data_IF_360207559888
#
_entry.id   IF_360207559888
#
_cell.length_a   1.000
_cell.length_b   1.000
_cell.length_c   1.000
_cell.angle_alpha   90.00
_cell.angle_beta   90.00
_cell.angle_gamma   90.00
#
_symmetry.space_group_name_H-M   'P 1'
#
loop_
_entity.id
_entity.type
_entity.pdbx_description
1 polymer ?
#
# COMPACT_ATOMS: atom_id res chain seq x y z
N UNK A 1 5.27 -7.04 33.17
CA UNK A 1 6.94 -6.76 32.33
C UNK A 1 7.77 -6.43 33.26
N UNK A 2 8.10 -5.05 33.79
CA UNK A 2 8.51 -4.47 34.53
C UNK A 2 10.00 -4.71 34.65
N UNK A 3 10.67 -4.96 33.30
CA UNK A 3 12.26 -5.42 32.95
C UNK A 3 12.59 -3.78 32.86
N UNK A 4 13.56 -3.24 33.21
CA UNK A 4 14.21 -2.34 32.06
C UNK A 4 14.96 -2.43 30.79
N UNK A 5 14.41 -1.77 29.95
CA UNK A 5 14.91 -2.18 28.41
C UNK A 5 16.24 -1.80 28.65
N UNK A 6 16.91 -0.23 28.60
CA UNK A 6 18.28 -0.08 29.06
C UNK A 6 19.06 -1.38 29.58
N UNK A 7 18.74 -2.23 30.36
CA UNK A 7 19.85 -3.08 31.40
C UNK A 7 19.24 -4.62 30.91
N UNK A 8 18.66 -4.72 30.34
CA UNK A 8 17.94 -6.48 29.97
C UNK A 8 18.08 -6.54 28.41
N UNK A 9 18.96 -8.08 28.38
CA UNK A 9 19.40 -8.12 27.25
C UNK A 9 18.36 -8.79 26.10
N UNK A 10 18.47 -8.13 24.87
CA UNK A 10 17.87 -8.35 24.02
C UNK A 10 16.69 -9.75 23.81
N UNK A 11 17.61 -11.10 23.56
CA UNK A 11 17.30 -11.95 23.70
C UNK A 11 15.76 -12.65 24.99
N UNK A 12 16.25 -11.91 25.78
CA UNK A 12 15.43 -11.87 27.54
C UNK A 12 14.34 -10.98 27.12
N UNK A 13 14.36 -9.97 26.26
CA UNK A 13 13.26 -9.28 26.14
C UNK A 13 12.47 -9.91 25.08
N UNK A 14 13.21 -10.18 23.92
CA UNK A 14 12.19 -11.22 23.19
C UNK A 14 11.34 -11.95 23.45
N UNK A 15 11.28 -12.72 24.94
CA UNK A 15 10.57 -13.49 25.12
C UNK A 15 9.29 -12.93 25.85
N UNK A 16 9.27 -11.68 26.01
CA UNK A 16 7.94 -10.93 26.57
C UNK A 16 7.50 -9.81 25.28
N UNK A 17 8.25 -9.31 24.58
CA UNK A 17 7.88 -8.72 23.36
C UNK A 17 8.01 -9.61 21.96
N UNK A 18 6.88 -9.41 21.32
CA UNK A 18 6.81 -10.37 20.13
C UNK A 18 6.84 -8.79 19.14
N UNK A 19 7.61 -8.99 17.79
CA UNK A 19 7.22 -7.49 17.19
C UNK A 19 6.76 -7.87 15.52
N UNK A 20 6.01 -7.16 14.98
CA UNK A 20 5.35 -7.51 13.31
C UNK A 20 5.75 -6.23 12.91
N UNK A 21 6.65 -6.65 12.12
CA UNK A 21 7.40 -5.29 11.02
C UNK A 21 6.56 -4.86 10.14
N UNK A 22 6.50 -3.66 9.74
CA UNK A 22 5.78 -2.87 8.95
C UNK A 22 6.04 -3.52 7.51
N UNK A 23 7.44 -4.12 7.06
CA UNK A 23 7.82 -4.90 5.97
C UNK A 23 8.03 -6.36 6.32
N UNK A 24 6.81 -7.34 6.26
CA UNK A 24 6.99 -8.76 6.49
C UNK A 24 8.25 -9.34 5.65
N UNK A 25 8.45 -9.15 4.98
CA UNK A 25 9.69 -9.49 4.15
C UNK A 25 11.00 -9.28 4.82
N UNK A 26 11.60 -8.38 5.69
CA UNK A 26 12.28 -8.13 6.55
C UNK A 26 12.45 -8.88 7.76
N UNK A 27 11.15 -9.62 8.21
CA UNK A 27 11.09 -10.06 9.61
C UNK A 27 11.40 -11.85 9.04
N UNK A 28 11.27 -12.45 7.40
CA UNK A 28 11.46 -13.76 7.43
C UNK A 28 12.89 -14.26 7.40
N UNK A 29 13.22 -15.47 8.30
CA UNK A 29 14.43 -16.10 7.89
C UNK A 29 14.77 -17.24 7.28
N UNK A 30 13.31 -17.95 6.71
CA UNK A 30 13.19 -18.93 6.26
C UNK A 30 12.66 -19.12 4.45
N UNK A 31 12.16 -20.27 3.84
CA UNK A 31 11.99 -19.92 2.97
C UNK A 31 10.44 -20.51 2.25
N UNK A 32 10.11 -21.26 3.39
CA UNK A 32 8.53 -21.90 3.70
C UNK A 32 8.20 -22.09 5.12
N UNK A 33 6.92 -22.03 5.21
CA UNK A 33 6.05 -21.63 5.92
C UNK A 33 6.11 -21.96 7.61
N UNK A 34 6.34 -23.59 7.14
CA UNK A 34 6.69 -24.30 8.59
C UNK A 34 7.49 -24.04 9.05
N UNK A 35 8.59 -23.82 8.78
CA UNK A 35 10.23 -23.96 9.31
C UNK A 35 9.78 -22.14 9.73
N UNK A 36 9.58 -21.31 9.29
CA UNK A 36 9.40 -19.82 9.92
C UNK A 36 8.23 -19.77 11.03
N UNK A 37 7.56 -20.75 10.95
CA UNK A 37 6.31 -20.77 12.71
C UNK A 37 7.14 -21.13 13.68
N UNK A 38 7.93 -22.32 13.12
CA UNK A 38 8.83 -22.88 14.19
C UNK A 38 10.22 -22.01 14.68
N UNK A 39 10.37 -21.04 14.00
CA UNK A 39 11.83 -20.50 14.18
C UNK A 39 12.14 -20.26 15.65
N UNK A 40 10.95 -19.09 15.22
CA UNK A 40 10.88 -18.48 17.48
C UNK A 40 10.75 -19.23 18.04
N UNK A 41 10.32 -20.23 18.42
CA UNK A 41 10.16 -21.79 19.45
C UNK A 41 11.14 -22.10 19.05
N UNK A 42 11.89 -22.48 18.27
CA UNK A 42 13.66 -23.51 18.19
C UNK A 42 14.75 -22.31 19.26
N UNK A 43 14.27 -21.07 18.45
CA UNK A 43 15.17 -20.36 19.27
C UNK A 43 15.43 -20.18 21.10
N UNK A 44 13.77 -20.41 21.34
CA UNK A 44 13.90 -19.87 22.96
C UNK A 44 14.26 -21.03 23.54
N UNK A 45 14.43 -22.38 22.41
CA UNK A 45 14.90 -23.65 22.80
C UNK A 45 13.60 -24.84 23.46
N UNK A 46 12.58 -24.46 22.87
CA UNK A 46 11.18 -25.09 23.06
C UNK A 46 10.91 -27.00 22.34
N UNK A 47 11.17 -27.72 23.25
CA UNK A 47 11.23 -29.06 22.66
C UNK A 47 10.42 -28.98 21.36
N UNK A 48 11.05 -30.48 20.24
CA UNK A 48 10.30 -30.26 19.19
C UNK A 48 8.62 -30.92 19.15
N UNK A 49 8.13 -31.68 20.49
CA UNK A 49 6.87 -31.75 20.53
C UNK A 49 5.84 -30.91 21.18
N UNK A 50 6.48 -30.15 21.89
CA UNK A 50 5.98 -28.74 22.05
C UNK A 50 5.95 -27.76 20.82
N UNK A 51 6.96 -27.82 20.14
CA UNK A 51 6.65 -26.80 18.90
C UNK A 51 5.44 -27.11 18.48
N UNK A 52 5.64 -28.45 17.64
CA UNK A 52 4.57 -29.09 16.75
C UNK A 52 3.13 -28.83 17.15
N UNK A 53 2.78 -28.68 18.49
CA UNK A 53 1.81 -28.79 19.27
C UNK A 53 1.50 -27.27 19.31
N UNK A 54 2.31 -26.00 19.33
CA UNK A 54 1.65 -25.02 19.19
C UNK A 54 1.53 -24.52 17.88
N UNK A 55 2.52 -24.54 17.27
CA UNK A 55 2.43 -24.40 15.81
C UNK A 55 0.73 -24.63 15.22
N UNK A 56 0.72 -26.43 15.38
CA UNK A 56 -0.74 -26.79 15.20
C UNK A 56 -1.78 -25.87 15.28
N UNK A 57 -2.17 -25.33 16.74
CA UNK A 57 -2.66 -24.62 17.57
C UNK A 57 -2.56 -23.46 16.88
N UNK A 58 -1.74 -22.60 16.61
CA UNK A 58 -1.54 -21.56 16.14
C UNK A 58 -2.66 -21.39 14.52
N UNK A 59 -1.87 -22.42 13.93
CA UNK A 59 -2.51 -22.48 12.77
C UNK A 59 -4.27 -22.95 12.92
N UNK A 60 -4.48 -23.63 13.82
CA UNK A 60 -6.14 -23.84 13.65
C UNK A 60 -6.34 -22.47 13.83
N UNK A 61 -6.07 -21.81 15.72
CA UNK A 61 -6.69 -20.68 16.42
C UNK A 61 -6.67 -19.43 15.16
N UNK A 62 -5.48 -19.15 14.15
CA UNK A 62 -5.67 -18.13 12.86
C UNK A 62 -6.54 -18.48 11.69
N UNK A 63 -6.61 -19.30 11.83
CA UNK A 63 -7.03 -20.22 10.40
C UNK A 63 -5.99 -20.30 9.49
N UNK A 64 -5.14 -19.98 9.20
CA UNK A 64 -4.00 -20.04 8.16
C UNK A 64 -3.86 -21.59 8.15
N UNK A 65 -4.33 -22.51 8.11
CA UNK A 65 -4.10 -24.06 7.32
C UNK A 65 -3.54 -23.88 5.69
N UNK A 66 -4.19 -22.97 4.90
CA UNK A 66 -3.97 -22.92 3.48
C UNK A 66 -2.53 -21.94 3.06
N UNK A 67 -1.95 -21.80 4.23
CA UNK A 67 -0.82 -21.19 4.08
C UNK A 67 0.37 -22.51 4.15
N UNK A 68 0.03 -23.04 4.66
CA UNK A 68 1.12 -24.39 5.31
C UNK A 68 2.00 -25.24 3.86
N UNK A 69 2.95 -25.66 4.38
CA UNK A 69 3.51 -26.10 3.15
C UNK A 69 3.54 -25.33 1.75
N UNK A 70 3.78 -24.00 1.99
CA UNK A 70 3.92 -22.82 0.50
C UNK A 70 5.50 -22.28 1.35
N UNK A 71 6.08 -21.94 -0.36
CA UNK A 71 6.64 -21.18 -0.62
C UNK A 71 6.92 -20.07 -0.07
N UNK A 72 7.06 -19.37 0.83
CA UNK A 72 6.79 -17.86 1.35
C UNK A 72 6.97 -16.69 0.16
N UNK A 73 7.83 -16.46 -0.79
CA UNK A 73 7.97 -16.13 -1.91
C UNK A 73 6.76 -16.48 -2.54
N UNK A 74 5.87 -16.88 -2.80
CA UNK A 74 4.91 -17.20 -3.65
C UNK A 74 3.46 -17.31 -2.71
N UNK A 75 3.30 -16.45 -1.58
CA UNK A 75 2.37 -15.65 -0.41
C UNK A 75 2.01 -13.95 -1.41
N UNK A 76 1.06 -14.02 -1.28
CA UNK A 76 0.90 -12.26 -1.52
C UNK A 76 1.07 -11.66 -0.36
N UNK A 77 0.94 -9.76 -0.28
CA UNK A 77 1.11 -9.10 0.61
C UNK A 77 0.44 -9.53 1.86
N UNK A 78 -1.18 -9.66 1.92
CA UNK A 78 -1.59 -9.81 2.75
C UNK A 78 -1.46 -11.32 3.65
N UNK A 79 -0.86 -12.82 3.08
CA UNK A 79 -0.86 -13.77 3.26
C UNK A 79 0.78 -13.81 4.02
N UNK A 80 1.27 -13.14 3.66
CA UNK A 80 2.71 -12.84 4.29
C UNK A 80 2.60 -12.09 5.56
N UNK A 81 2.06 -11.16 5.82
CA UNK A 81 1.78 -9.93 6.71
C UNK A 81 0.90 -10.83 8.17
N UNK A 82 -0.28 -12.00 7.68
CA UNK A 82 -0.86 -12.74 8.71
C UNK A 82 0.42 -14.01 8.55
N UNK A 83 1.33 -14.06 7.89
CA UNK A 83 2.48 -15.06 8.51
C UNK A 83 2.98 -14.93 9.71
N UNK A 84 3.47 -13.87 9.32
CA UNK A 84 4.68 -12.75 9.82
C UNK A 84 4.11 -12.67 11.41
N UNK A 85 2.90 -12.09 11.61
CA UNK A 85 1.38 -12.30 12.89
C UNK A 85 1.59 -13.60 13.54
N UNK A 86 1.51 -14.50 12.92
CA UNK A 86 1.09 -16.04 13.43
C UNK A 86 2.51 -16.65 13.77
N UNK A 87 3.76 -15.89 13.78
CA UNK A 87 5.17 -16.85 13.74
C UNK A 87 5.19 -15.89 15.42
N UNK A 88 5.02 -14.97 15.11
CA UNK A 88 5.07 -14.17 16.43
C UNK A 88 3.76 -14.71 17.25
N UNK A 89 3.00 -14.89 16.70
CA UNK A 89 1.57 -15.44 18.24
C UNK A 89 1.79 -17.22 18.34
N UNK A 90 2.69 -17.73 17.61
CA UNK A 90 3.08 -18.67 18.09
C UNK A 90 3.93 -18.87 19.49
N UNK A 91 5.29 -17.97 19.62
CA UNK A 91 5.54 -17.71 20.96
C UNK A 91 4.82 -17.04 21.76
N UNK A 92 3.82 -16.64 21.66
CA UNK A 92 2.75 -16.19 22.63
C UNK A 92 3.22 -15.42 23.75
N UNK A 93 4.23 -14.03 23.21
CA UNK A 93 4.38 -13.19 24.08
C UNK A 93 3.73 -12.58 24.82
N UNK A 94 3.84 -11.72 26.06
CA UNK A 94 2.62 -11.24 27.07
C UNK A 94 2.31 -9.50 26.22
N UNK A 95 3.38 -9.08 25.59
CA UNK A 95 3.27 -8.19 24.91
C UNK A 95 3.85 -7.88 23.19
N UNK A 96 2.76 -7.50 22.37
CA UNK A 96 2.74 -7.78 21.02
C UNK A 96 2.80 -6.15 21.05
N UNK A 97 4.27 -5.94 19.91
CA UNK A 97 4.32 -4.35 18.95
C UNK A 97 4.02 -4.49 17.65
N UNK A 98 3.20 -3.50 16.67
CA UNK A 98 3.04 -3.70 15.36
C UNK A 98 3.04 -2.36 14.62
N UNK A 99 4.23 -2.15 13.73
CA UNK A 99 4.33 -1.26 13.32
C UNK A 99 3.93 -1.57 12.05
N UNK A 100 2.90 -0.25 11.11
CA UNK A 100 1.85 -0.61 10.27
C UNK A 100 1.11 -1.48 9.57
N UNK A 101 0.71 -2.30 10.49
CA UNK A 101 0.39 -3.81 9.96
C UNK A 101 -0.88 -3.61 9.13
N UNK A 102 -0.89 -2.87 8.37
CA UNK A 102 -2.16 -2.75 7.51
C UNK A 102 -1.39 -2.03 6.08
N UNK A 103 -0.15 -1.51 5.74
CA UNK A 103 0.23 -0.56 5.12
C UNK A 103 0.29 -1.16 3.49
N UNK A 104 -0.09 -2.36 3.73
CA UNK A 104 -0.38 -3.37 2.55
C UNK A 104 -1.09 -4.52 2.28
N UNK A 105 -1.93 -3.78 3.01
CA UNK A 105 -3.79 -4.78 3.24
C UNK A 105 -4.61 -4.11 2.54
N UNK A 106 -5.60 -5.26 2.11
CA UNK A 106 -6.52 -5.10 1.87
C UNK A 106 -7.49 -4.98 2.57
N UNK A 107 -8.97 -4.39 2.97
CA UNK A 107 -9.74 -4.47 3.43
C UNK A 107 -10.57 -6.22 4.19
N UNK A 108 -10.27 -7.48 3.26
CA UNK A 108 -10.18 -8.40 3.65
C UNK A 108 -9.23 -8.95 4.70
N UNK A 109 -8.00 -8.37 4.30
CA UNK A 109 -6.83 -8.72 5.09
C UNK A 109 -6.52 -7.97 6.73
N UNK A 110 -7.20 -6.92 6.34
CA UNK A 110 -7.33 -5.68 7.66
C UNK A 110 -8.33 -6.31 8.37
N UNK A 111 -9.93 -6.97 7.83
CA UNK A 111 -10.69 -7.35 8.74
C UNK A 111 -10.31 -8.70 9.12
N UNK A 112 -9.71 -9.62 9.07
CA UNK A 112 -8.75 -11.11 9.58
C UNK A 112 -7.64 -10.00 10.79
N UNK A 113 -7.04 -8.95 10.11
CA UNK A 113 -5.94 -8.64 11.32
C UNK A 113 -6.89 -7.96 12.88
N UNK A 114 -8.00 -7.37 12.43
CA UNK A 114 -8.91 -6.81 13.26
C UNK A 114 -8.95 -7.34 13.70
N UNK A 115 -9.54 -9.33 13.49
CA UNK A 115 -10.25 -10.49 14.59
C UNK A 115 -8.93 -11.05 15.22
N UNK A 116 -7.56 -10.28 14.75
CA UNK A 116 -6.75 -11.28 15.67
C UNK A 116 -6.01 -10.16 17.02
N UNK A 117 -6.52 -9.26 16.62
CA UNK A 117 -6.16 -8.00 17.82
C UNK A 117 -6.78 -8.07 18.64
N UNK A 118 -8.40 -8.02 18.10
CA UNK A 118 -9.84 -8.63 19.33
C UNK A 118 -9.21 -9.95 20.03
N UNK A 119 -9.17 -11.09 19.56
CA UNK A 119 -8.73 -11.94 20.33
C UNK A 119 -7.32 -11.69 21.45
N UNK A 120 -6.48 -11.10 20.93
CA UNK A 120 -5.25 -10.64 21.79
C UNK A 120 -5.85 -10.15 22.85
N UNK A 121 -6.38 -9.32 22.69
CA UNK A 121 -7.36 -8.32 23.91
C UNK A 121 -8.20 -9.40 25.00
N UNK A 122 -8.85 -10.32 24.23
CA UNK A 122 -9.35 -10.91 24.90
C UNK A 122 -8.37 -11.85 25.67
N UNK A 123 -7.76 -12.16 25.55
CA UNK A 123 -6.58 -13.61 26.17
C UNK A 123 -5.47 -12.29 26.83
N UNK A 124 -6.01 -10.84 26.82
CA UNK A 124 -5.36 -10.45 28.39
C UNK A 124 -4.16 -9.65 27.90
N UNK A 125 -3.76 -9.78 26.40
CA UNK A 125 -2.56 -9.50 25.87
C UNK A 125 -2.06 -7.37 26.10
N UNK A 126 -1.16 -7.30 26.22
CA UNK A 126 -1.23 -6.08 25.81
C UNK A 126 -0.52 -5.57 24.42
N UNK A 127 -0.95 -4.71 23.40
CA UNK A 127 -0.66 -4.64 22.25
C UNK A 127 -0.82 -3.25 21.79
N UNK A 128 0.27 -2.59 21.29
CA UNK A 128 0.91 -1.95 21.03
C UNK A 128 0.80 -1.66 19.71
N UNK A 129 0.57 -0.63 18.74
CA UNK A 129 0.13 -0.31 17.56
C UNK A 129 0.87 0.75 17.47
N UNK A 130 1.70 1.12 16.40
CA UNK A 130 1.90 2.51 15.20
C UNK A 130 0.91 1.90 13.90
N UNK A 131 0.17 2.89 13.59
CA UNK A 131 -0.76 3.02 12.56
C UNK A 131 -1.51 4.52 12.32
N UNK A 132 -1.42 4.30 11.02
CA UNK A 132 -1.74 5.73 10.35
C UNK A 132 -3.24 5.57 10.04
N UNK A 133 -3.95 4.09 9.08
CA UNK A 133 -4.97 4.17 9.20
C UNK A 133 -5.80 3.30 10.09
N UNK A 134 -6.62 4.43 11.14
CA UNK A 134 -7.59 4.54 12.30
C UNK A 134 -8.60 3.85 12.33
N UNK A 135 -9.77 3.65 11.18
CA UNK A 135 -10.95 3.57 11.44
C UNK A 135 -11.19 1.92 11.62
N UNK A 136 -10.71 1.31 11.96
CA UNK A 136 -10.45 -0.28 11.93
C UNK A 136 -9.72 -0.40 13.62
N UNK A 137 -9.12 0.47 14.06
CA UNK A 137 -8.96 0.17 15.23
C UNK A 137 -9.70 0.80 16.59
N UNK A 138 -10.16 2.48 15.91
CA UNK A 138 -10.53 3.47 16.96
C UNK A 138 -11.64 2.38 17.91
N UNK A 139 -12.33 1.59 17.61
CA UNK A 139 -13.25 1.07 18.73
C UNK A 139 -12.66 0.58 19.72
N UNK A 140 -11.03 -0.30 19.49
CA UNK A 140 -10.61 -1.15 20.11
C UNK A 140 -9.26 -0.56 21.12
N UNK A 141 -9.11 0.46 21.22
CA UNK A 141 -8.19 0.95 21.59
C UNK A 141 -8.73 1.19 22.75
N UNK A 142 -7.71 1.08 24.08
CA UNK A 142 -8.17 1.49 25.21
C UNK A 142 -7.60 2.61 25.41
N UNK A 143 -6.91 3.10 24.65
CA UNK A 143 -5.74 4.34 25.07
C UNK A 143 -5.03 4.74 23.36
N UNK A 144 -5.18 5.71 23.32
CA UNK A 144 -4.36 6.60 22.23
C UNK A 144 -3.20 7.37 22.64
N UNK A 145 -1.83 7.25 21.95
CA UNK A 145 -1.41 8.09 22.05
C UNK A 145 -0.61 8.75 20.79
N UNK A 146 -0.48 10.17 21.10
CA UNK A 146 0.03 11.05 20.08
C UNK A 146 1.52 11.19 19.79
N UNK A 147 2.06 10.82 19.12
CA UNK A 147 3.49 11.41 19.02
C UNK A 147 4.09 12.49 17.51
N UNK A 148 4.84 13.15 18.25
CA UNK A 148 5.50 14.02 17.47
C UNK A 148 6.76 14.50 17.38
N UNK A 149 7.57 14.40 16.87
CA UNK A 149 9.45 14.89 17.02
C UNK A 149 9.68 13.76 18.00
N UNK A 150 9.49 13.10 18.11
CA UNK A 150 9.87 11.61 19.12
C UNK A 150 9.69 11.91 20.44
N UNK A 151 8.72 12.96 20.60
CA UNK A 151 7.91 13.12 22.04
C UNK A 151 6.20 13.03 22.01
N UNK A 152 5.98 11.92 23.31
CA UNK A 152 4.77 12.22 23.26
C UNK A 152 3.99 13.58 23.64
N UNK A 153 2.91 14.32 23.09
CA UNK A 153 2.51 15.80 22.54
C UNK A 153 1.22 15.07 23.63
N UNK A 154 0.20 14.17 23.04
CA UNK A 154 -1.28 14.12 23.86
C UNK A 154 -1.28 12.84 24.04
N UNK A 155 -1.70 12.48 24.67
CA UNK A 155 -2.88 11.09 25.01
C UNK A 155 -4.16 11.48 25.26
N UNK A 156 -5.08 10.15 24.59
CA UNK A 156 -5.97 10.27 24.59
C UNK A 156 -6.94 9.16 25.41
N UNK A 157 -7.93 8.90 25.88
CA UNK A 157 -8.72 7.92 26.60
C UNK A 157 -9.35 7.43 25.62
N UNK A 158 -10.18 6.02 25.38
CA UNK A 158 -10.82 5.83 23.93
C UNK A 158 -12.01 6.77 23.93
N UNK A 159 -12.91 7.18 25.46
CA UNK A 159 -13.88 8.04 25.43
C UNK A 159 -13.44 9.34 24.00
N UNK A 160 -12.19 10.08 24.84
CA UNK A 160 -11.88 11.31 23.80
C UNK A 160 -11.42 11.20 22.81
N UNK A 161 -10.89 9.72 22.39
CA UNK A 161 -10.31 9.51 20.76
C UNK A 161 -11.54 9.34 20.14
N UNK A 162 -12.06 8.49 20.26
CA UNK A 162 -13.95 8.44 19.92
C UNK A 162 -14.72 9.96 19.27
N UNK A 163 -14.39 10.66 20.42
CA UNK A 163 -15.19 11.79 20.56
C UNK A 163 -14.66 12.73 19.88
N UNK A 164 -13.15 12.80 19.24
CA UNK A 164 -12.38 13.63 18.69
C UNK A 164 -12.95 14.48 17.01
N UNK A 165 -13.06 16.11 17.60
CA UNK A 165 -13.85 16.64 16.37
C UNK A 165 -12.80 16.46 15.34
N UNK A 166 -13.42 16.66 14.29
CA UNK A 166 -12.64 16.69 12.66
C UNK A 166 -11.84 17.78 12.85
N UNK A 167 -11.90 18.73 12.95
CA UNK A 167 -11.16 19.90 13.42
C UNK A 167 -9.68 19.97 13.96
N UNK A 168 -9.81 19.01 14.98
CA UNK A 168 -8.79 18.71 15.85
C UNK A 168 -8.06 17.24 15.17
N UNK A 169 -8.52 16.82 14.52
CA UNK A 169 -8.52 15.30 13.98
C UNK A 169 -7.14 15.88 12.62
N UNK A 170 -7.99 16.58 11.76
CA UNK A 170 -7.12 17.36 10.60
C UNK A 170 -5.53 18.13 11.38
N UNK A 171 -6.08 19.06 12.07
CA UNK A 171 -4.88 19.83 12.87
C UNK A 171 -3.83 18.61 13.48
N UNK A 172 -3.87 17.20 14.19
CA UNK A 172 -3.05 16.39 14.49
C UNK A 172 -2.44 15.70 13.26
N UNK A 173 -3.40 16.10 12.00
CA UNK A 173 -2.41 15.45 10.91
C UNK A 173 -2.77 13.41 10.43
N UNK A 174 -4.22 13.30 11.40
CA UNK A 174 -4.56 11.99 11.50
C UNK A 174 -5.80 11.37 10.72
N UNK A 175 -5.84 10.03 10.08
CA UNK A 175 -6.33 9.54 9.52
C UNK A 175 -8.20 9.60 9.83
N UNK A 176 -9.10 9.40 9.00
CA UNK A 176 -10.77 9.13 9.57
C UNK A 176 -10.93 7.99 10.69
N UNK A 177 -11.25 8.36 11.70
CA UNK A 177 -11.48 7.45 12.90
C UNK A 177 -12.98 6.23 12.24
N UNK A 178 -13.44 6.64 11.15
CA UNK A 178 -14.37 6.04 11.08
C UNK A 178 -14.30 5.53 9.29
N UNK A 179 -14.52 4.23 9.05
CA UNK A 179 -14.46 3.87 7.78
C UNK A 179 -15.23 4.71 6.89
N UNK A 180 -14.46 5.26 5.41
CA UNK A 180 -15.21 5.94 4.56
C UNK A 180 -15.90 5.39 3.45
N UNK A 181 -17.33 5.92 3.42
CA UNK A 181 -18.15 5.39 2.60
C UNK A 181 -17.77 6.20 1.03
N UNK A 182 -17.46 5.65 -0.16
CA UNK A 182 -17.18 6.10 -1.40
C UNK A 182 -18.70 6.22 -1.96
N UNK A 183 -18.68 7.88 -2.15
CA UNK A 183 -19.59 8.13 -3.14
C UNK A 183 -19.38 9.13 -3.90
N UNK A 184 -19.08 8.88 -5.15
CA UNK A 184 -18.18 9.12 -6.02
C UNK A 184 -19.28 10.08 -7.29
N UNK A 185 -20.49 10.04 -6.90
CA UNK A 185 -21.63 10.69 -8.28
C UNK A 185 -21.29 11.81 -8.44
N UNK A 186 -19.84 12.05 -9.30
CA UNK A 186 -19.50 12.82 -10.16
C UNK A 186 -19.68 12.38 -11.33
N UNK A 187 -20.53 12.34 -12.00
CA UNK A 187 -20.76 12.12 -13.48
C UNK A 187 -20.18 13.60 -14.32
N UNK A 188 -19.30 13.42 -14.43
CA UNK A 188 -18.48 14.52 -15.54
C UNK A 188 -19.10 14.02 -17.05
N UNK A 189 -19.54 14.80 -17.89
CA UNK A 189 -19.58 14.77 -19.24
C UNK A 189 -18.16 14.71 -20.26
N UNK A 190 -17.71 13.77 -20.27
CA UNK A 190 -16.31 13.42 -20.54
C UNK A 190 -16.58 13.28 -22.53
N UNK A 191 -15.91 14.19 -23.44
CA UNK A 191 -15.66 13.59 -24.44
C UNK A 191 -15.08 12.95 -24.99
N UNK A 192 -16.13 12.21 -26.17
CA UNK A 192 -16.08 10.59 -26.61
C UNK A 192 -15.34 10.47 -27.32
N UNK A 193 -14.70 9.38 -27.61
CA UNK A 193 -13.48 9.85 -28.34
C UNK A 193 -11.58 9.95 -28.17
N UNK A 194 -12.04 10.57 -27.06
CA UNK A 194 -10.45 11.43 -26.67
C UNK A 194 -10.07 10.97 -25.17
N UNK A 195 -9.77 9.22 -25.22
CA UNK A 195 -9.67 8.73 -23.85
C UNK A 195 -8.71 7.77 -24.01
N UNK A 196 -7.98 7.16 -23.36
CA UNK A 196 -7.69 5.74 -23.06
C UNK A 196 -9.06 4.77 -22.88
N UNK A 197 -8.69 4.12 -24.09
CA UNK A 197 -9.98 3.40 -24.31
C UNK A 197 -9.39 1.66 -24.51
N UNK A 198 -9.70 0.70 -23.39
CA UNK A 198 -10.06 -0.92 -23.47
C UNK A 198 -11.16 -1.67 -23.94
N UNK A 199 -10.64 -2.22 -24.49
CA UNK A 199 -11.71 -2.94 -25.18
C UNK A 199 -11.68 -4.47 -24.96
N UNK A 200 -12.09 -5.11 -24.50
CA UNK A 200 -12.31 -7.16 -24.45
C UNK A 200 -11.03 -7.29 -23.60
N UNK A 201 -10.24 -6.82 -22.95
CA UNK A 201 -8.39 -7.27 -22.59
C UNK A 201 -8.97 -8.46 -21.84
N UNK A 202 -7.79 -9.47 -22.52
CA UNK A 202 -7.59 -10.42 -21.88
C UNK A 202 -5.90 -10.13 -21.65
N UNK A 203 -5.29 -10.27 -20.36
CA UNK A 203 -4.09 -10.52 -20.10
C UNK A 203 -3.86 -11.12 -19.06
N UNK A 204 -2.25 -11.82 -18.76
CA UNK A 204 -1.81 -12.20 -17.48
C UNK A 204 -0.20 -12.79 -18.08
N UNK A 205 0.59 -13.98 -17.88
CA UNK A 205 1.50 -13.60 -17.62
C UNK A 205 2.01 -15.01 -18.43
N UNK A 206 3.20 -14.96 -19.18
CA UNK A 206 3.33 -15.84 -19.88
C UNK A 206 3.38 -17.54 -19.34
N UNK A 207 2.25 -18.18 -20.53
CA UNK A 207 2.17 -19.79 -20.12
C UNK A 207 1.28 -19.83 -19.14
N UNK A 208 0.70 -18.72 -18.27
CA UNK A 208 -0.39 -18.97 -17.06
C UNK A 208 -1.79 -18.36 -17.53
N UNK A 209 -2.83 -19.12 -17.41
CA UNK A 209 -4.30 -18.32 -17.41
C UNK A 209 -4.37 -16.84 -17.47
N UNK A 210 -5.40 -16.36 -18.18
CA UNK A 210 -5.72 -15.20 -18.28
C UNK A 210 -5.99 -14.73 -16.91
N UNK A 211 -5.54 -13.62 -16.34
CA UNK A 211 -5.82 -12.63 -14.89
C UNK A 211 -6.85 -12.21 -14.80
N UNK A 212 -6.54 -11.47 -15.81
CA UNK A 212 -8.06 -9.66 -16.14
C UNK A 212 -8.21 -10.86 -17.57
N UNK A 213 -9.57 -11.15 -17.68
CA UNK A 213 -10.21 -11.69 -18.40
C UNK A 213 -11.79 -10.70 -19.27
N UNK A 214 -11.51 -10.95 -20.15
CA UNK A 214 -12.67 -9.62 -21.28
C UNK A 214 -13.30 -7.99 -19.92
N UNK A 215 -12.46 -7.58 -19.82
CA UNK A 215 -11.81 -6.12 -19.48
C UNK A 215 -12.44 -5.17 -20.29
N UNK A 216 -13.41 -4.06 -20.31
CA UNK A 216 -13.40 -2.91 -21.34
C UNK A 216 -13.68 -1.74 -20.34
N UNK A 217 -13.46 -0.81 -20.40
CA UNK A 217 -13.56 0.34 -20.18
C UNK A 217 -12.96 1.45 -20.59
N UNK A 218 -13.24 3.05 -20.09
CA UNK A 218 -12.48 4.14 -20.83
C UNK A 218 -11.65 4.83 -19.85
N UNK A 219 -10.69 5.49 -19.73
CA UNK A 219 -10.31 6.61 -18.92
C UNK A 219 -10.17 8.16 -19.58
N UNK A 220 -10.69 9.24 -19.25
CA UNK A 220 -10.47 10.26 -20.32
C UNK A 220 -9.73 11.56 -19.80
N UNK A 221 -9.07 12.19 -20.50
CA UNK A 221 -8.05 13.47 -20.26
C UNK A 221 -9.34 14.57 -18.73
N UNK A 222 -8.38 14.45 -17.73
CA UNK A 222 -9.04 15.58 -16.63
C UNK A 222 -9.78 14.62 -15.88
N UNK A 223 -9.86 12.99 -16.16
CA UNK A 223 -10.33 12.36 -14.81
C UNK A 223 -9.12 11.57 -14.15
N UNK A 224 -9.54 11.53 -13.14
CA UNK A 224 -8.76 10.54 -12.22
C UNK A 224 -10.03 9.22 -12.08
N UNK A 225 -9.41 8.58 -12.47
CA UNK A 225 -9.90 6.80 -12.43
C UNK A 225 -9.48 6.16 -11.69
N UNK A 226 -9.94 5.72 -10.42
CA UNK A 226 -9.63 4.80 -8.75
C UNK A 226 -9.73 2.90 -9.96
N UNK A 227 -8.85 2.95 -9.44
CA UNK A 227 -8.77 1.46 -9.41
C UNK A 227 -8.98 0.04 -8.46
N UNK A 228 -10.54 -0.12 -7.76
CA UNK A 228 -9.99 -1.10 -6.90
C UNK A 228 -10.40 -2.54 -6.96
N UNK A 229 -10.73 -3.69 -5.66
CA UNK A 229 -10.56 -5.12 -6.20
C UNK A 229 -9.59 -5.75 -5.02
N UNK A 230 -10.62 -6.71 -4.50
CA UNK A 230 -9.57 -7.70 -3.74
C UNK A 230 -8.36 -7.93 -3.89
N UNK A 231 -6.68 -8.34 -3.35
CA UNK A 231 -5.64 -8.89 -3.89
C UNK A 231 -5.67 -9.77 -4.47
N UNK A 232 -4.75 -9.84 -5.19
CA UNK A 232 -5.07 -11.16 -6.58
C UNK A 232 -5.39 -10.92 -7.63
N UNK A 233 -6.64 -10.15 -8.01
CA UNK A 233 -7.31 -9.53 -8.54
C UNK A 233 -7.00 -9.46 -9.98
N UNK A 234 -5.69 -9.33 -10.06
CA UNK A 234 -5.49 -8.63 -11.31
C UNK A 234 -4.69 -7.22 -11.50
N UNK A 235 -4.37 -6.46 -10.54
CA UNK A 235 -4.68 -4.93 -10.41
C UNK A 235 -3.25 -4.43 -11.03
N UNK A 236 -2.14 -4.91 -10.36
CA UNK A 236 -0.87 -4.77 -10.80
C UNK A 236 -0.63 -5.56 -12.43
N UNK A 237 -1.45 -6.32 -12.60
CA UNK A 237 -1.25 -7.11 -13.98
C UNK A 237 -1.43 -6.16 -14.82
N UNK A 238 -2.93 -5.23 -14.51
CA UNK A 238 -3.78 -4.88 -15.47
C UNK A 238 -2.84 -3.31 -15.84
N UNK A 239 -2.55 -3.22 -14.76
CA UNK A 239 -1.49 -1.45 -15.25
C UNK A 239 0.02 -1.92 -15.75
N UNK A 240 0.11 -3.19 -15.49
CA UNK A 240 1.65 -3.78 -16.27
C UNK A 240 0.80 -3.76 -17.86
N UNK A 241 0.15 -4.15 -17.92
CA UNK A 241 -0.43 -4.40 -19.26
C UNK A 241 -0.41 -3.29 -20.11
N UNK A 242 -0.93 -2.30 -19.59
CA UNK A 242 -1.80 -0.37 -20.04
C UNK A 242 -0.20 0.00 -20.65
N UNK A 243 0.79 -0.06 -19.28
CA UNK A 243 2.27 0.38 -19.41
C UNK A 243 3.02 -0.67 -20.73
N UNK A 244 2.52 -1.51 -21.38
CA UNK A 244 2.76 -2.07 -22.48
C UNK A 244 4.72 -3.02 -21.78
N UNK A 245 4.14 -2.87 -20.29
CA UNK A 245 5.19 -4.20 -19.89
C UNK A 245 5.09 -5.27 -19.94
N UNK A 246 3.95 -5.36 -20.12
CA UNK A 246 3.74 -7.22 -20.21
C UNK A 246 2.54 -7.16 -21.71
N UNK A 247 2.51 -8.05 -22.30
CA UNK A 247 1.46 -8.44 -23.76
C UNK A 247 0.39 -8.83 -23.49
N UNK A 248 -0.50 -8.13 -23.95
CA UNK A 248 -1.97 -8.45 -23.97
C UNK A 248 -2.38 -9.93 -24.79
N UNK A 249 -3.33 -10.44 -24.55
CA UNK A 249 -3.63 -11.97 -24.87
C UNK A 249 -4.33 -11.66 -25.79
N UNK A 250 -5.96 -11.04 -25.72
CA UNK A 250 -6.63 -10.31 -26.20
C UNK A 250 -7.42 -9.08 -26.09
N UNK A 251 -8.01 -8.34 -26.78
CA UNK A 251 -8.86 -7.51 -26.82
C UNK A 251 -8.07 -6.48 -27.47
N UNK A 252 -8.20 -4.82 -27.13
CA UNK A 252 -7.22 -3.85 -27.47
C UNK A 252 -7.03 -2.43 -26.37
N UNK A 253 -6.42 -1.92 -26.83
CA UNK A 253 -5.86 -0.83 -26.16
C UNK A 253 -5.70 0.32 -26.96
N UNK A 254 -6.09 1.53 -26.80
CA UNK A 254 -6.37 2.72 -28.08
C UNK A 254 -6.35 3.92 -26.67
N UNK A 255 -5.63 4.69 -27.75
CA UNK A 255 -5.43 6.45 -27.09
C UNK A 255 -5.80 7.08 -28.24
N UNK A 256 -6.95 8.09 -27.95
CA UNK A 256 -7.57 9.32 -28.75
C UNK A 256 -7.76 8.26 -29.82
N UNK A 257 -8.51 7.46 -30.27
CA UNK A 257 -8.71 6.49 -30.92
C UNK A 257 -8.00 5.62 -31.84
N UNK A 258 -6.60 5.79 -31.57
CA UNK A 258 -5.68 4.75 -32.32
C UNK A 258 -5.58 3.61 -31.32
N UNK A 259 -5.58 2.64 -31.94
CA UNK A 259 -4.99 0.95 -31.22
C UNK A 259 -3.00 1.07 -30.90
N UNK A 260 -3.14 1.02 -29.74
CA UNK A 260 -1.81 1.11 -29.45
C UNK A 260 -0.81 -0.09 -29.29
N UNK A 261 -0.30 -0.53 -29.81
CA UNK A 261 1.12 -1.64 -29.66
C UNK A 261 1.78 -1.09 -28.83
N UNK A 262 2.37 -2.17 -28.35
CA UNK A 262 3.27 -2.20 -26.45
C UNK A 262 4.12 -1.05 -26.62
N UNK A 263 5.09 -0.96 -27.55
CA UNK A 263 6.12 0.32 -27.84
C UNK A 263 5.51 1.13 -27.73
N UNK A 264 4.07 1.66 -28.20
CA UNK A 264 3.57 2.87 -27.84
C UNK A 264 2.89 3.29 -26.57
N UNK A 265 2.51 2.47 -26.04
CA UNK A 265 2.17 2.02 -24.60
C UNK A 265 3.20 2.87 -23.80
N UNK A 266 4.58 1.76 -23.85
CA UNK A 266 5.05 2.26 -23.29
C UNK A 266 5.91 3.89 -23.81
N UNK A 267 5.82 4.64 -24.67
CA UNK A 267 5.91 5.86 -25.04
C UNK A 267 4.83 6.73 -24.34
N UNK A 268 3.46 6.52 -24.32
CA UNK A 268 2.39 7.17 -23.96
C UNK A 268 2.26 7.14 -22.29
N UNK A 269 2.46 5.72 -21.91
CA UNK A 269 2.38 5.35 -20.15
C UNK A 269 3.88 5.78 -18.91
N UNK A 270 2.89 6.35 -18.18
CA UNK A 270 4.33 6.02 -16.97
C UNK A 270 3.36 5.76 -15.87
N UNK A 271 4.10 4.65 -15.13
CA UNK A 271 4.12 3.99 -13.97
C UNK A 271 4.76 4.45 -13.04
N UNK A 272 4.51 4.97 -11.98
CA UNK A 272 4.60 5.01 -10.25
C UNK A 272 4.36 3.75 -9.89
N UNK A 273 5.00 2.74 -9.52
CA UNK A 273 5.42 1.69 -8.73
C UNK A 273 5.02 2.07 -7.06
N UNK A 274 4.27 0.97 -6.44
CA UNK A 274 4.24 1.11 -4.99
C UNK A 274 5.64 1.07 -4.33
N UNK A 275 6.50 0.29 -4.69
CA UNK A 275 7.99 0.24 -4.18
C UNK A 275 8.66 1.17 -5.20
N UNK A 276 8.81 2.67 -4.89
CA UNK A 276 9.58 3.28 -5.18
C UNK A 276 10.87 3.36 -5.37
N UNK A 277 11.59 2.50 -4.34
CA UNK A 277 12.94 2.19 -4.90
C UNK A 277 13.25 1.02 -5.65
N UNK A 278 12.12 0.69 -6.55
CA UNK A 278 12.52 -0.20 -7.34
C UNK A 278 12.45 0.62 -8.96
N UNK A 279 12.47 1.80 -8.61
CA UNK A 279 11.81 3.22 -9.95
C UNK A 279 12.93 4.65 -9.94
N UNK A 280 13.96 4.22 -8.92
CA UNK A 280 14.98 5.46 -8.93
C UNK A 280 16.57 4.87 -8.75
N UNK A 281 17.31 5.32 -9.58
CA UNK A 281 18.03 4.58 -10.43
C UNK A 281 19.55 5.68 -10.55
N UNK A 282 18.99 7.21 -10.58
CA UNK A 282 19.87 7.72 -10.89
C UNK A 282 21.33 7.98 -9.57
N UNK A 283 21.93 8.64 -9.66
CA UNK A 283 23.06 9.08 -9.01
C UNK A 283 22.70 10.31 -7.85
N UNK A 284 22.08 10.93 -8.54
CA UNK A 284 21.18 12.26 -7.78
C UNK A 284 19.73 12.34 -8.35
N UNK A 285 18.86 13.52 -7.00
CA UNK A 285 17.60 13.65 -7.56
C UNK A 285 17.03 14.42 -9.05
N UNK A 286 18.58 15.51 -9.06
CA UNK A 286 18.43 15.94 -10.24
C UNK A 286 18.25 15.03 -11.82
N UNK A 287 19.37 14.03 -11.67
CA UNK A 287 19.66 12.96 -12.93
C UNK A 287 18.57 12.23 -12.60
N UNK A 288 18.00 11.60 -11.47
CA UNK A 288 16.84 11.34 -11.75
C UNK A 288 15.61 11.78 -12.97
N UNK A 289 15.62 13.19 -12.65
CA UNK A 289 14.43 13.92 -13.51
C UNK A 289 15.08 13.92 -14.63
N UNK A 290 16.07 14.39 -15.06
CA UNK A 290 16.67 14.42 -16.34
C UNK A 290 16.25 12.78 -17.51
N UNK A 291 16.64 11.71 -16.37
CA UNK A 291 16.00 10.39 -17.45
C UNK A 291 14.92 10.43 -17.25
N UNK A 292 14.51 10.72 -16.96
CA UNK A 292 12.18 11.06 -16.72
C UNK A 292 11.96 11.53 -18.12
N UNK A 293 13.10 12.24 -19.47
CA UNK A 293 13.00 12.90 -20.23
C UNK A 293 12.98 14.17 -20.56
N UNK A 294 13.38 14.94 -19.17
CA UNK A 294 13.31 16.38 -19.39
C UNK A 294 14.20 16.85 -19.95
N UNK A 295 14.70 17.56 -20.44
CA UNK A 295 15.70 18.27 -21.36
C UNK A 295 15.96 19.84 -20.97
N UNK A 296 15.12 20.72 -19.95
CA UNK A 296 15.13 21.62 -19.81
C UNK A 296 15.69 21.61 -17.99
N UNK A 297 16.63 21.95 -17.67
CA UNK A 297 17.49 22.46 -16.31
C UNK A 297 16.48 23.28 -15.75
N UNK A 298 15.64 24.26 -16.02
CA UNK A 298 14.83 25.20 -15.61
C UNK A 298 13.98 24.46 -15.05
N UNK A 299 12.90 23.92 -16.05
CA UNK A 299 11.95 22.75 -15.60
C UNK A 299 12.24 21.77 -14.87
N UNK A 300 13.15 21.33 -15.09
CA UNK A 300 13.51 20.24 -13.77
C UNK A 300 13.77 20.97 -12.34
N UNK A 301 14.18 21.87 -12.12
CA UNK A 301 14.50 22.74 -10.52
C UNK A 301 12.63 23.55 -10.49
N UNK A 302 12.32 23.94 -11.39
CA UNK A 302 10.70 24.18 -11.36
C UNK A 302 9.90 23.24 -10.84
N UNK A 303 10.16 22.08 -11.56
CA UNK A 303 9.10 20.93 -10.80
C UNK A 303 9.91 20.13 -9.49
N UNK A 304 11.16 20.15 -9.50
CA UNK A 304 11.66 19.91 -7.94
C UNK A 304 11.30 20.97 -6.74
N UNK A 305 10.97 22.15 -7.33
CA UNK A 305 10.64 23.18 -5.99
C UNK A 305 8.96 22.87 -5.84
N UNK A 306 8.44 22.85 -6.37
CA UNK A 306 7.10 22.14 -6.53
C UNK A 306 6.61 20.99 -5.62
N UNK A 307 7.76 20.37 -5.89
CA UNK A 307 7.44 18.61 -5.18
C UNK A 307 8.56 19.04 -3.23
N UNK A 308 8.82 20.25 -2.89
CA UNK A 308 9.64 20.16 -2.02
C UNK A 308 10.99 19.46 -2.03
N UNK A 309 11.60 19.38 -3.24
CA UNK A 309 13.16 18.68 -3.16
C UNK A 309 13.90 19.63 -3.99
N UNK A 310 13.73 20.77 -4.19
CA UNK A 310 14.77 21.84 -4.84
C UNK A 310 16.02 21.88 -3.55
N UNK A 311 15.90 21.55 -2.46
CA UNK A 311 17.42 21.69 -1.42
C UNK A 311 18.29 19.99 -1.51
N UNK A 312 17.07 18.85 -2.24
CA UNK A 312 18.45 17.68 -2.07
C UNK A 312 18.58 17.57 -4.10
N UNK A 313 18.59 18.50 -4.48
CA UNK A 313 19.25 18.29 -6.12
C UNK A 313 20.18 17.30 -6.15
N UNK A 314 21.44 17.44 -5.56
CA UNK A 314 22.67 16.30 -5.69
C UNK A 314 22.23 15.59 -4.85
N UNK A 315 21.32 15.52 -3.88
CA UNK A 315 21.42 13.92 -3.03
C UNK A 315 20.71 12.56 -3.62
N UNK A 316 21.78 11.83 -3.45
CA UNK A 316 21.38 10.39 -3.74
C UNK A 316 19.59 9.94 -3.69
N UNK A 317 19.11 9.28 -4.66
CA UNK A 317 17.58 9.23 -4.24
C UNK A 317 17.63 7.97 -2.89
N UNK A 318 18.46 7.54 -3.02
CA UNK A 318 18.03 6.32 -1.66
C UNK A 318 18.34 6.72 -0.69
N UNK A 319 19.19 8.39 -0.18
CA UNK A 319 19.37 8.44 0.71
C UNK A 319 17.82 9.31 1.02
N UNK A 320 17.32 10.01 0.40
CA UNK A 320 15.71 10.70 0.87
C UNK A 320 14.88 9.85 1.66
N UNK A 321 13.80 10.32 2.48
CA UNK A 321 13.03 9.51 3.42
C UNK A 321 11.81 8.88 2.32
N UNK A 322 11.25 7.87 2.70
CA UNK A 322 9.83 7.79 2.09
C UNK A 322 9.08 8.74 1.36
N UNK A 323 8.40 9.31 2.21
CA UNK A 323 7.76 10.74 1.58
C UNK A 323 8.67 11.52 0.27
N UNK A 324 9.63 11.59 0.41
CA UNK A 324 10.40 12.51 -0.52
C UNK A 324 10.81 11.48 -1.57
N UNK A 325 11.06 10.28 -1.60
CA UNK A 325 10.94 8.87 -2.49
C UNK A 325 9.51 9.51 -3.41
N UNK A 326 8.62 8.94 -2.63
CA UNK A 326 7.25 9.35 -3.58
C UNK A 326 7.38 10.81 -4.31
N UNK A 327 7.42 11.83 -3.99
CA UNK A 327 7.34 13.14 -4.24
C UNK A 327 8.27 13.07 -5.66
N UNK A 328 9.45 12.44 -5.41
CA UNK A 328 10.82 12.78 -6.48
C UNK A 328 9.93 11.53 -7.90
N UNK A 329 9.41 10.23 -7.50
CA UNK A 329 8.51 9.27 -8.25
C UNK A 329 7.75 9.91 -8.85
N UNK A 330 6.53 10.81 -8.29
CA UNK A 330 6.33 11.75 -9.02
C UNK A 330 6.38 12.93 -9.82
N UNK A 331 7.42 14.07 -9.43
CA UNK A 331 8.24 14.32 -10.24
C UNK A 331 8.86 14.24 -11.33
N UNK A 332 9.58 12.93 -11.40
CA UNK A 332 9.69 12.29 -12.55
C UNK A 332 8.41 11.90 -13.67
N UNK A 333 7.31 11.36 -12.72
CA UNK A 333 6.30 11.20 -14.13
C UNK A 333 5.84 12.32 -14.68
N UNK A 334 5.54 13.77 -13.97
CA UNK A 334 5.22 14.88 -14.61
C UNK A 334 6.43 15.29 -15.66
N UNK A 335 7.62 15.07 -15.32
CA UNK A 335 8.74 15.47 -16.43
C UNK A 335 8.30 14.50 -17.34
N UNK A 336 8.09 13.37 -17.29
CA UNK A 336 8.37 12.47 -18.52
C UNK A 336 7.62 13.01 -19.47
N UNK A 337 6.36 14.00 -19.45
CA UNK A 337 5.33 14.24 -20.40
C UNK A 337 4.50 13.47 -20.95
N UNK A 338 4.13 11.97 -20.63
CA UNK A 338 3.29 11.58 -20.40
C UNK A 338 2.19 12.19 -20.82
N UNK A 339 1.29 10.85 -21.35
CA UNK A 339 -0.21 11.14 -21.74
C UNK A 339 -0.83 10.74 -20.48
N UNK A 340 -0.39 9.39 -20.18
CA UNK A 340 -1.58 8.42 -19.44
C UNK A 340 -0.19 8.14 -17.94
N UNK A 341 -0.81 8.55 -16.94
CA UNK A 341 0.17 8.44 -15.28
C UNK A 341 -0.73 7.70 -14.67
N UNK A 342 -0.34 6.56 -14.28
CA UNK A 342 -0.51 5.06 -13.50
C UNK A 342 -0.08 5.35 -11.99
N UNK A 343 -0.57 5.34 -10.94
CA UNK A 343 -0.13 4.82 -10.02
C UNK A 343 -0.95 3.75 -9.24
N UNK A 344 0.36 3.27 -8.08
CA UNK A 344 0.50 1.69 -7.90
C UNK A 344 0.62 2.50 -6.32
N UNK A 345 -0.67 1.90 -5.66
CA UNK A 345 -1.06 2.55 -4.15
C UNK A 345 -0.06 3.11 -3.43
N UNK A 346 -0.57 4.80 -3.96
CA UNK A 346 0.53 5.82 -3.89
C UNK A 346 0.71 6.54 -2.51
N UNK A 347 -0.59 6.05 -1.74
CA UNK A 347 -0.86 6.70 -0.24
C UNK A 347 -0.38 5.23 0.76
N UNK A 348 0.64 4.17 0.61
CA UNK A 348 0.36 3.19 1.56
C UNK A 348 1.15 3.52 2.73
N UNK A 349 0.90 3.67 3.57
CA UNK A 349 2.13 3.76 4.84
C UNK A 349 2.05 5.68 5.07
N UNK A 350 1.30 6.44 4.37
CA UNK A 350 1.25 8.01 4.94
C UNK A 350 -0.07 8.13 5.74
N UNK A 351 0.79 9.13 6.96
CA UNK A 351 -0.43 10.05 7.29
C UNK A 351 -1.45 11.01 6.23
N UNK A 352 -2.18 11.86 7.25
CA UNK A 352 -3.48 12.18 6.37
C UNK A 352 -2.82 13.66 5.97
N UNK A 353 -1.81 14.12 6.06
CA UNK A 353 -0.92 15.20 5.54
C UNK A 353 -0.46 14.96 4.35
N UNK A 354 -0.05 13.83 4.12
CA UNK A 354 0.69 13.64 2.90
C UNK A 354 0.13 12.47 2.32
N UNK A 355 -1.31 12.02 2.78
CA UNK A 355 -2.09 11.88 1.36
C UNK A 355 -3.08 13.05 1.16
N UNK A 356 -3.32 14.19 1.57
CA UNK A 356 -3.91 14.85 0.99
C UNK A 356 -2.76 15.71 -0.11
N UNK A 357 -1.70 15.93 0.07
CA UNK A 357 -0.42 16.46 -0.66
C UNK A 357 -0.39 15.46 -2.44
N UNK A 358 -0.63 14.17 -2.12
CA UNK A 358 -1.18 13.23 -3.07
C UNK A 358 -2.28 13.46 -3.49
N UNK A 359 -3.28 13.44 -3.45
CA UNK A 359 -4.38 13.53 -3.97
C UNK A 359 -4.66 15.23 -4.32
N UNK A 360 -4.26 15.78 -4.19
CA UNK A 360 -4.10 17.49 -4.70
C UNK A 360 -3.20 17.78 -5.95
N UNK A 361 -2.27 16.34 -5.95
CA UNK A 361 -1.24 16.11 -6.95
C UNK A 361 -2.08 15.48 -8.34
N UNK A 362 -2.66 14.33 -7.63
CA UNK A 362 -2.87 13.68 -8.57
C UNK A 362 -4.32 14.31 -9.36
N UNK A 363 -5.14 15.23 -8.64
CA UNK A 363 -6.27 16.22 -9.17
C UNK A 363 -4.94 17.19 -10.51
N UNK A 364 -3.89 17.75 -10.25
CA UNK A 364 -3.46 18.91 -10.31
C UNK A 364 -3.40 18.15 -11.89
N UNK A 365 -2.66 16.39 -11.85
CA UNK A 365 -2.30 16.46 -12.87
C UNK A 365 -3.51 16.08 -13.69
N UNK A 366 -4.56 15.72 -13.77
CA UNK A 366 -5.74 15.71 -14.23
C UNK A 366 -5.88 16.75 -14.84
N UNK A 367 -6.63 18.10 -14.33
CA UNK A 367 -6.49 19.18 -14.41
C UNK A 367 -5.49 19.72 -15.82
N UNK A 368 -4.66 19.23 -15.63
CA UNK A 368 -3.45 19.51 -16.46
C UNK A 368 -3.76 18.59 -18.13
N UNK A 369 -4.98 17.63 -17.78
CA UNK A 369 -5.18 17.16 -19.54
C UNK A 369 -4.51 15.93 -19.24
N UNK A 370 -4.00 15.67 -18.12
CA UNK A 370 -3.83 13.98 -18.47
C UNK A 370 -4.49 13.23 -17.84
N UNK A 371 -4.62 11.82 -18.39
CA UNK A 371 -5.43 11.06 -17.98
C UNK A 371 -4.63 9.88 -16.82
N UNK A 372 -5.13 10.08 -15.71
CA UNK A 372 -4.53 9.45 -14.39
C UNK A 372 -5.44 8.30 -13.59
N UNK A 373 -4.73 7.58 -13.67
CA UNK A 373 -5.15 5.98 -13.08
C UNK A 373 -4.74 5.74 -11.38
N UNK A 374 -5.01 5.81 -10.88
CA UNK A 374 -4.70 5.35 -8.94
C UNK A 374 -5.24 3.74 -8.77
N UNK A 375 -4.56 2.88 -8.94
CA UNK A 375 -4.44 1.65 -8.27
C UNK A 375 -4.72 2.02 -6.42
N UNK A 376 -5.27 1.99 -5.71
CA UNK A 376 -5.80 1.79 -4.16
C UNK A 376 -6.87 1.08 -3.37
N UNK A 377 -6.57 0.49 -2.33
CA UNK A 377 -7.35 0.11 -1.48
C UNK A 377 -7.86 1.10 -0.25
N UNK A 378 -7.41 2.62 -0.35
CA UNK A 378 -7.56 3.66 0.53
C UNK A 378 -8.41 4.13 0.13
N UNK A 379 -10.03 4.18 0.95
CA UNK A 379 -11.25 4.57 0.72
C UNK A 379 -10.99 5.92 0.90
N UNK A 380 -10.22 6.87 2.05
CA UNK A 380 -10.27 8.03 2.06
C UNK A 380 -9.60 8.70 1.02
N UNK A 381 -8.66 8.35 0.66
CA UNK A 381 -7.79 8.74 -0.62
C UNK A 381 -8.66 8.54 -2.05
N UNK A 382 -9.22 7.70 -2.36
CA UNK A 382 -10.57 6.83 -3.45
C UNK A 382 -11.08 8.34 -3.46
N UNK A 383 -12.10 8.65 -2.09
CA UNK A 383 -12.97 9.69 -1.75
C UNK A 383 -12.65 10.98 -2.92
N UNK A 384 -11.23 11.29 -1.98
CA UNK A 384 -10.80 12.87 -1.87
C UNK A 384 -10.13 12.59 -3.25
N UNK A 385 -9.75 12.04 -4.31
CA UNK A 385 -8.90 12.17 -5.58
C UNK A 385 -9.28 11.70 -6.34
N UNK A 386 -10.42 10.37 -6.59
CA UNK A 386 -10.97 9.95 -7.46
C UNK A 386 -12.38 10.71 -7.97
N UNK A 387 -12.67 10.98 -9.29
CA UNK A 387 -13.69 10.73 -9.86
C UNK A 387 -15.04 10.13 -9.90
N UNK A 388 -13.98 8.51 -10.35
CA UNK A 388 -14.63 7.46 -10.58
C UNK A 388 -13.94 6.24 -10.01
N UNK A 389 -14.62 5.14 -9.53
CA UNK A 389 -13.72 3.94 -9.53
C UNK A 389 -13.98 2.86 -10.36
N UNK A 390 -13.60 2.14 -10.57
CA UNK A 390 -13.50 0.55 -11.59
C UNK A 390 -13.17 -0.50 -10.82
N UNK A 391 -14.36 -1.08 -9.98
CA UNK A 391 -13.98 -2.51 -9.29
C UNK A 391 -13.81 -3.69 -9.83
N UNK A 392 -12.51 -3.95 -10.10
CA UNK A 392 -12.31 -5.30 -10.40
C UNK A 392 -12.22 -6.66 -9.83
N UNK A 393 -12.93 -7.17 -10.49
CA UNK A 393 -13.81 -8.88 -9.81
C UNK A 393 -14.71 -8.96 -9.62
N UNK A 394 -15.76 -7.93 -9.50
CA UNK A 394 -17.08 -7.73 -9.36
C UNK A 394 -17.55 -8.07 -10.52
N UNK A 395 -18.63 -8.87 -10.88
CA UNK A 395 -19.45 -9.17 -11.80
C UNK A 395 -20.12 -7.98 -12.08
N UNK A 396 -20.56 -7.30 -12.75
CA UNK A 396 -21.37 -6.03 -13.34
C UNK A 396 -22.75 -6.73 -13.15
N UNK A 397 -23.23 -6.66 -11.87
CA UNK A 397 -24.84 -7.27 -12.41
C UNK A 397 -25.51 -6.25 -12.97
N UNK A 398 -26.36 -6.49 -13.94
CA UNK A 398 -26.55 -6.56 -14.82
C UNK A 398 -27.09 -4.70 -15.32
N UNK A 399 -26.87 -4.30 -15.92
CA UNK A 399 -27.56 -2.99 -16.35
C UNK A 399 -29.23 -3.38 -17.41
#
# INVERSE_FOLDING_TARGET
>A
AGMPVRDTAVYELAKEVGSVFQNPKSQFFHLDTDSELEFGLENEGVPPEQIKSRVETTVRQLKIKKLMHRNIFSLSGGEKQLLAFASVYAMNPQIYTLDEPTANLDEEAIEKLRKQLIRLKEEGKTVVIAEHRLYFLADLVDRAVYIRDGRIEKSFSKAEFLAMEETERIRLGLRKLRRTTLDLEKARAYEAGKGLGICGLGCGYKDEPDVIKDLSFTAYPGEVLGISGHNGVGKTTLIRCLCGLIREQKGSISLEGDVLKRKQRQKNCFLVMQDVNHQLFSDSVFGECEQAGASDEAGIREALAQFDLGDYEETHPMALSGGQKQRLAVATAVLSGKKVLIFDEPTSGLDYRHMKEVCEMVRNLAKAGKIVLVVSHDREFMQDACDRILMLGEKEEGA
#
